data_IF_854639160874
#
_entry.id   IF_854639160874
#
_cell.length_a   1.000
_cell.length_b   1.000
_cell.length_c   1.000
_cell.angle_alpha   90.00
_cell.angle_beta   90.00
_cell.angle_gamma   90.00
#
_symmetry.space_group_name_H-M   'P 1'
#
loop_
_entity.id
_entity.type
_entity.pdbx_description
1 polymer ?
#
# COMPACT_ATOMS: atom_id res chain seq x y z
N UNK A 1 28.39 -1.99 0.61
CA UNK A 1 26.99 -2.84 0.83
C UNK A 1 26.62 -1.46 1.48
N UNK A 2 26.84 -0.53 2.59
CA UNK A 2 26.43 -0.09 3.27
C UNK A 2 25.08 0.77 2.15
N UNK A 3 25.80 1.70 1.63
CA UNK A 3 25.30 2.57 0.56
C UNK A 3 23.87 2.43 -0.05
N UNK A 4 24.44 0.86 -0.77
CA UNK A 4 22.93 0.40 -1.25
C UNK A 4 21.77 0.03 -0.04
N UNK A 5 22.03 -0.24 1.19
CA UNK A 5 21.15 -0.50 2.22
C UNK A 5 20.40 0.88 2.23
N UNK A 6 21.34 2.00 2.73
CA UNK A 6 20.81 3.51 3.11
C UNK A 6 19.69 4.27 1.80
N UNK A 7 20.71 3.72 0.91
CA UNK A 7 19.23 4.30 -0.31
C UNK A 7 18.05 3.57 -0.07
N UNK A 8 18.27 2.18 0.04
CA UNK A 8 16.51 1.04 -0.08
C UNK A 8 15.80 1.51 1.15
N UNK A 9 16.78 1.21 2.05
CA UNK A 9 15.98 1.85 3.64
C UNK A 9 15.19 3.48 3.75
N UNK A 10 16.06 4.22 2.73
CA UNK A 10 15.54 5.84 2.49
C UNK A 10 14.30 5.66 2.05
N UNK A 11 14.21 5.25 0.46
CA UNK A 11 13.36 4.84 -0.27
C UNK A 11 11.75 4.07 0.42
N UNK A 12 12.17 3.45 1.35
CA UNK A 12 10.72 2.58 2.55
C UNK A 12 10.42 3.82 3.36
N UNK A 13 11.49 4.70 3.77
CA UNK A 13 11.14 5.59 4.93
C UNK A 13 10.04 6.42 4.48
N UNK A 14 10.66 7.49 3.02
CA UNK A 14 9.86 8.56 2.25
C UNK A 14 8.24 7.71 1.80
N UNK A 15 8.31 6.26 1.29
CA UNK A 15 7.03 5.75 0.98
C UNK A 15 6.09 5.47 2.03
N UNK A 16 6.92 4.99 3.36
CA UNK A 16 5.87 4.92 4.25
C UNK A 16 5.37 6.51 5.02
N UNK A 17 6.69 7.60 4.83
CA UNK A 17 5.85 8.94 5.33
C UNK A 17 5.03 9.56 4.45
N UNK A 18 4.94 9.29 3.23
CA UNK A 18 4.33 9.55 2.26
C UNK A 18 2.93 9.11 2.30
N UNK A 19 2.62 7.48 2.08
CA UNK A 19 1.76 6.93 2.71
C UNK A 19 1.08 7.06 3.94
N UNK A 20 1.35 7.86 4.86
CA UNK A 20 1.26 8.15 6.50
C UNK A 20 0.27 9.48 6.68
N UNK A 21 1.18 10.33 5.71
CA UNK A 21 0.32 11.50 5.49
C UNK A 21 -0.82 11.79 4.59
N UNK A 22 -0.87 10.63 3.27
CA UNK A 22 -1.91 10.72 2.60
C UNK A 22 -3.18 10.16 3.83
N UNK A 23 -3.02 9.22 4.29
CA UNK A 23 -3.50 8.23 5.43
C UNK A 23 -3.99 9.36 6.61
N UNK A 24 -3.45 10.31 6.95
CA UNK A 24 -3.79 11.39 8.08
C UNK A 24 -4.45 12.55 7.37
N UNK A 25 -4.11 13.00 6.07
CA UNK A 25 -4.64 13.73 5.81
C UNK A 25 -6.72 13.36 5.37
N UNK A 26 -6.69 12.28 4.94
CA UNK A 26 -7.76 11.48 4.95
C UNK A 26 -8.77 11.78 5.66
N UNK A 27 -8.06 11.07 7.09
CA UNK A 27 -8.72 11.22 8.71
C UNK A 27 -9.38 12.57 8.82
N UNK A 28 -8.36 13.49 8.57
CA UNK A 28 -8.40 15.07 9.06
C UNK A 28 -9.88 15.93 7.86
N UNK A 29 -10.34 14.65 6.53
CA UNK A 29 -11.29 14.89 6.01
C UNK A 29 -10.69 15.96 5.13
N UNK A 30 -9.46 15.81 4.57
CA UNK A 30 -8.76 16.65 3.70
C UNK A 30 -8.48 16.11 2.40
N UNK A 31 -8.86 14.72 2.69
CA UNK A 31 -7.91 13.70 1.52
C UNK A 31 -9.70 13.05 1.01
N UNK A 32 -8.90 12.44 0.03
CA UNK A 32 -10.58 11.84 -0.96
C UNK A 32 -10.64 10.39 0.09
N UNK A 33 -10.22 9.43 0.25
CA UNK A 33 -10.07 8.19 1.26
C UNK A 33 -9.38 8.15 1.89
N UNK A 34 -9.58 7.15 3.04
CA UNK A 34 -8.27 6.25 4.00
C UNK A 34 -8.42 5.04 3.27
N UNK A 35 -7.22 4.40 3.80
CA UNK A 35 -7.10 2.70 2.93
C UNK A 35 -8.02 1.82 3.33
N UNK A 36 -8.40 2.18 4.79
CA UNK A 36 -9.90 1.36 5.24
C UNK A 36 -10.93 1.24 4.29
N UNK A 37 -11.10 2.37 4.01
CA UNK A 37 -12.63 3.04 2.47
C UNK A 37 -12.13 2.55 1.62
N UNK A 38 -11.06 2.97 0.69
CA UNK A 38 -10.63 2.85 -0.50
C UNK A 38 -10.56 1.07 -1.09
N UNK A 39 -10.13 0.08 0.24
CA UNK A 39 -9.78 -1.34 0.27
C UNK A 39 -11.84 -1.33 0.52
N UNK A 40 -12.00 -1.18 1.38
CA UNK A 40 -13.89 -1.57 1.79
C UNK A 40 -14.56 -1.06 0.03
N UNK A 41 -14.72 -0.16 -0.78
CA UNK A 41 -15.08 -0.35 -1.62
C UNK A 41 -15.13 -1.24 -2.96
N UNK A 42 -13.53 -1.25 -2.68
CA UNK A 42 -12.70 -1.99 -3.82
C UNK A 42 -13.87 -3.78 -3.49
N UNK A 43 -13.91 -3.83 -2.35
CA UNK A 43 -13.94 -5.66 -2.00
C UNK A 43 -15.86 -5.26 -1.99
N UNK A 44 -16.19 -4.48 -2.62
CA UNK A 44 -18.21 -4.36 -2.91
C UNK A 44 -18.34 -4.70 -3.72
N UNK A 45 -17.05 -5.15 -5.49
CA UNK A 45 -17.13 -4.87 -6.59
C UNK A 45 -16.84 -6.38 -6.63
N UNK A 46 -17.11 -7.26 -7.95
CA UNK A 46 -16.58 -8.34 -7.91
C UNK A 46 -15.33 -8.55 -8.89
N UNK A 47 -15.29 -7.33 -9.66
CA UNK A 47 -13.88 -6.59 -10.46
C UNK A 47 -12.88 -6.20 -9.21
N UNK A 48 -13.18 -5.57 -8.08
CA UNK A 48 -12.31 -4.96 -7.40
C UNK A 48 -11.65 -6.01 -6.51
N UNK A 49 -12.62 -7.01 -6.03
CA UNK A 49 -12.53 -7.67 -5.31
C UNK A 49 -11.14 -8.91 -6.23
N UNK A 50 -11.33 -9.17 -7.05
CA UNK A 50 -10.60 -9.53 -7.90
C UNK A 50 -9.00 -9.18 -8.14
N UNK A 51 -8.84 -8.16 -8.19
CA UNK A 51 -8.03 -7.15 -8.02
C UNK A 51 -7.15 -7.61 -6.49
N UNK A 52 -7.74 -7.30 -5.60
CA UNK A 52 -7.59 -7.28 -4.08
C UNK A 52 -6.86 -8.75 -3.90
N UNK A 53 -7.63 -9.80 -4.56
CA UNK A 53 -6.99 -11.18 -4.31
C UNK A 53 -5.85 -11.49 -5.43
N UNK A 54 -5.77 -10.84 -6.56
CA UNK A 54 -4.93 -11.11 -7.43
C UNK A 54 -3.30 -10.71 -6.72
N UNK A 55 -3.94 -9.09 -6.39
CA UNK A 55 -2.71 -8.60 -5.51
C UNK A 55 -1.92 -9.59 -4.38
N UNK A 56 -2.64 -10.24 -3.54
CA UNK A 56 -2.48 -10.41 -1.97
C UNK A 56 -1.69 -12.45 -2.83
N UNK A 57 -2.14 -12.49 -3.88
CA UNK A 57 -1.64 -13.50 -4.89
C UNK A 57 -0.76 -13.59 -5.30
N UNK A 58 0.01 -12.41 -5.65
CA UNK A 58 1.53 -12.08 -6.38
C UNK A 58 2.14 -11.51 -5.07
N UNK A 59 1.70 -10.77 -3.89
CA UNK A 59 2.47 -10.76 -2.72
C UNK A 59 3.14 -12.40 -2.44
N UNK A 60 1.88 -13.11 -1.71
CA UNK A 60 2.47 -14.87 -1.78
C UNK A 60 3.23 -15.25 -2.45
N UNK A 61 2.84 -15.22 -3.50
CA UNK A 61 4.15 -16.18 -4.68
C UNK A 61 5.20 -15.35 -5.11
N UNK A 62 5.71 -14.16 -4.86
CA UNK A 62 6.58 -13.51 -4.48
C UNK A 62 7.46 -13.51 -3.78
N UNK A 63 6.99 -13.15 -2.06
CA UNK A 63 7.98 -13.73 -0.98
C UNK A 63 8.00 -15.47 -0.54
N UNK A 64 7.73 -16.46 -1.43
CA UNK A 64 7.72 -17.93 -1.52
C UNK A 64 9.05 -17.63 -2.81
N UNK A 65 8.89 -17.36 -3.75
CA UNK A 65 9.80 -17.26 -4.75
C UNK A 65 11.42 -16.77 -4.46
N UNK A 66 11.42 -15.88 -3.27
CA UNK A 66 12.57 -15.25 -2.89
C UNK A 66 12.88 -16.08 -1.74
#
# INVERSE_FOLDING_TARGET
MTNGVLTSSAGFLGLLVVGLAVEVCARLGLGPATASQALGAAMRTTPGRAVVLLAWLWIGVHFLAR
#
